data_IF_628791750586
#
_entry.id   IF_628791750586
#
_cell.length_a   1.000
_cell.length_b   1.000
_cell.length_c   1.000
_cell.angle_alpha   90.00
_cell.angle_beta   90.00
_cell.angle_gamma   90.00
#
_symmetry.space_group_name_H-M   'P 1'
#
loop_
_entity.id
_entity.type
_entity.pdbx_description
1 polymer ?
#
# COMPACT_ATOMS: atom_id res chain seq x y z
N UNK A 1 9.02 12.13 -2.44
CA UNK A 1 8.24 11.05 -2.11
C UNK A 1 8.53 10.42 -0.71
N UNK A 2 8.34 11.39 0.59
CA UNK A 2 9.15 11.07 1.83
C UNK A 2 8.85 9.55 2.46
N UNK A 3 10.07 8.47 2.96
CA UNK A 3 9.66 7.72 3.05
C UNK A 3 10.72 6.71 4.29
N UNK A 4 10.75 6.48 5.00
CA UNK A 4 11.64 5.69 5.69
C UNK A 4 12.52 5.04 5.33
N UNK A 5 14.04 5.39 5.95
CA UNK A 5 15.20 4.24 5.30
C UNK A 5 15.25 3.15 5.56
N UNK A 6 15.12 2.82 6.95
CA UNK A 6 14.88 1.28 7.07
C UNK A 6 13.17 0.60 6.43
N UNK A 7 13.20 -0.12 5.21
CA UNK A 7 12.37 -0.81 4.96
C UNK A 7 12.64 -1.64 3.81
N UNK A 8 11.99 -2.72 3.05
CA UNK A 8 11.70 -3.51 1.61
C UNK A 8 12.07 -2.20 0.66
N UNK A 9 13.13 -2.65 -0.37
CA UNK A 9 13.10 -2.10 -1.39
C UNK A 9 11.97 -1.96 -2.28
N UNK A 10 10.96 -2.70 -2.42
CA UNK A 10 10.41 -2.48 -3.13
C UNK A 10 9.02 -1.16 -2.86
N UNK A 11 9.26 -0.87 -1.48
CA UNK A 11 8.56 0.10 -1.32
C UNK A 11 9.02 1.80 -1.79
N UNK A 12 10.31 1.25 -1.85
CA UNK A 12 10.73 2.89 -2.69
C UNK A 12 11.49 2.86 -4.70
N UNK A 13 11.08 1.51 -4.75
CA UNK A 13 11.59 1.17 -6.09
C UNK A 13 10.45 1.89 -7.18
N UNK A 14 9.68 1.77 -6.65
CA UNK A 14 8.22 2.61 -7.18
C UNK A 14 8.13 3.78 -7.39
N UNK A 15 8.21 4.31 -6.28
CA UNK A 15 8.82 6.12 -6.33
C UNK A 15 9.75 6.56 -7.61
N UNK A 16 10.89 6.03 -7.35
CA UNK A 16 12.01 6.11 -8.93
C UNK A 16 11.23 5.48 -9.79
N UNK A 17 10.74 4.82 -10.38
CA UNK A 17 10.15 4.25 -11.76
C UNK A 17 9.13 5.06 -12.24
N UNK A 18 8.65 6.08 -11.11
CA UNK A 18 7.28 6.80 -11.65
C UNK A 18 8.61 8.24 -12.27
N UNK A 19 9.63 8.32 -12.12
CA UNK A 19 10.68 9.78 -11.91
C UNK A 19 10.63 10.38 -10.79
N UNK A 20 10.07 9.74 -9.57
CA UNK A 20 9.85 10.25 -8.05
C UNK A 20 11.33 10.76 -7.85
N UNK A 21 11.65 11.11 -6.77
CA UNK A 21 12.49 11.55 -5.59
C UNK A 21 12.22 10.80 -4.36
N UNK A 22 12.64 10.19 -4.21
CA UNK A 22 12.69 9.75 -2.92
C UNK A 22 13.15 10.41 -1.81
N UNK A 23 12.95 10.56 -0.69
CA UNK A 23 13.28 11.22 0.47
C UNK A 23 13.36 10.63 1.74
N UNK A 24 14.50 10.11 2.25
CA UNK A 24 14.68 9.09 3.53
C UNK A 24 14.80 10.07 4.68
N UNK A 25 13.84 9.41 5.68
CA UNK A 25 13.59 9.83 6.86
C UNK A 25 13.67 8.96 7.90
N UNK A 26 14.68 9.20 8.98
CA UNK A 26 14.87 8.03 10.16
C UNK A 26 13.61 7.29 10.58
N UNK A 27 13.70 6.49 11.49
CA UNK A 27 12.40 5.85 11.44
C UNK A 27 12.36 5.63 13.50
N UNK A 28 11.57 5.68 13.84
CA UNK A 28 10.95 5.71 15.51
C UNK A 28 11.57 4.12 15.94
N UNK A 29 12.37 4.44 17.21
CA UNK A 29 13.39 3.45 17.67
C UNK A 29 12.93 2.56 18.55
N UNK A 30 11.28 2.99 18.96
CA UNK A 30 10.61 1.58 19.74
C UNK A 30 9.64 1.22 18.49
N UNK A 31 9.04 1.72 17.40
CA UNK A 31 8.15 1.20 16.67
C UNK A 31 8.64 0.80 15.07
N UNK A 32 9.68 1.00 14.52
CA UNK A 32 10.54 0.62 13.14
C UNK A 32 10.02 1.35 12.48
N UNK A 33 9.20 2.09 12.90
CA UNK A 33 8.14 2.50 11.40
C UNK A 33 8.39 4.04 11.66
N UNK A 34 8.21 4.96 10.43
CA UNK A 34 8.52 6.36 10.27
C UNK A 34 8.54 7.08 11.26
N UNK A 35 9.62 7.83 11.40
CA UNK A 35 9.57 9.30 12.51
C UNK A 35 8.34 10.19 12.25
N UNK A 36 7.56 10.89 12.41
CA UNK A 36 6.94 11.69 11.96
C UNK A 36 7.35 13.01 12.37
N UNK A 37 8.46 13.20 13.70
CA UNK A 37 8.90 14.46 13.94
C UNK A 37 9.93 14.84 12.49
N UNK A 38 10.63 13.50 11.95
CA UNK A 38 11.72 13.43 10.99
C UNK A 38 10.81 14.10 9.87
N UNK A 39 9.77 13.38 9.38
CA UNK A 39 8.90 14.41 8.10
C UNK A 39 8.41 15.19 8.17
N UNK A 40 7.99 16.37 9.41
CA UNK A 40 7.77 17.64 9.62
C UNK A 40 9.54 17.95 8.62
N UNK A 41 10.61 17.60 9.32
CA UNK A 41 11.43 18.10 9.05
C UNK A 41 11.78 17.89 7.23
N UNK A 42 11.64 17.07 7.02
CA UNK A 42 11.97 16.83 5.36
C UNK A 42 10.59 17.63 4.02
N UNK A 43 9.73 17.99 4.74
CA UNK A 43 8.61 18.56 3.46
C UNK A 43 8.70 19.68 3.12
N UNK A 44 9.12 20.06 2.01
CA UNK A 44 8.99 21.06 1.18
C UNK A 44 8.02 21.19 -0.24
N UNK A 45 7.68 22.20 -0.93
CA UNK A 45 6.67 22.40 -1.33
C UNK A 45 6.87 21.40 -2.76
N UNK A 46 7.77 20.85 -2.90
CA UNK A 46 7.81 19.82 -3.99
C UNK A 46 7.52 18.48 -3.01
N UNK A 47 7.30 18.21 -1.87
CA UNK A 47 6.66 16.93 -1.32
C UNK A 47 5.38 16.63 -1.80
N UNK A 48 5.05 15.40 -2.75
CA UNK A 48 3.79 14.82 -2.91
C UNK A 48 3.25 13.62 -2.31
N UNK A 49 3.61 13.09 -1.52
CA UNK A 49 3.33 12.41 -0.85
C UNK A 49 4.19 11.58 0.46
N UNK A 50 3.79 10.84 1.28
CA UNK A 50 4.46 10.22 2.44
C UNK A 50 3.85 8.91 2.43
N UNK A 51 4.83 7.78 2.21
CA UNK A 51 4.60 6.71 2.01
C UNK A 51 4.84 5.86 3.57
N UNK A 52 3.70 5.68 4.11
CA UNK A 52 3.99 5.34 5.76
C UNK A 52 3.91 3.16 5.46
N UNK A 53 5.15 2.97 5.97
CA UNK A 53 5.48 1.28 5.74
C UNK A 53 5.10 0.95 7.14
N UNK A 54 3.75 0.07 7.36
CA UNK A 54 3.80 -0.86 8.52
C UNK A 54 4.63 -1.97 8.49
N UNK A 55 5.75 -2.05 8.69
CA UNK A 55 7.24 -2.50 9.40
C UNK A 55 6.86 -3.84 10.11
N UNK A 56 7.03 -5.07 9.88
CA UNK A 56 6.74 -6.14 10.86
C UNK A 56 5.71 -6.25 11.75
N UNK A 57 4.73 -5.60 10.70
CA UNK A 57 3.78 -5.64 11.04
C UNK A 57 2.66 -4.56 12.36
N UNK A 58 3.84 -3.35 12.42
CA UNK A 58 3.60 -2.90 12.84
C UNK A 58 3.04 -1.33 12.82
N UNK A 59 2.30 -0.70 13.20
CA UNK A 59 1.43 0.37 12.39
C UNK A 59 2.22 1.28 12.60
N UNK A 60 2.34 2.21 11.86
CA UNK A 60 2.90 3.83 11.89
C UNK A 60 2.27 4.89 12.89
N UNK A 61 2.71 5.64 13.51
CA UNK A 61 1.46 6.51 14.02
C UNK A 61 0.96 7.47 12.96
N UNK A 62 -0.73 6.38 12.96
CA UNK A 62 -1.52 6.63 11.81
C UNK A 62 -2.08 8.80 12.45
N UNK A 63 -2.44 8.80 13.78
CA UNK A 63 -2.59 9.78 13.88
C UNK A 63 -2.44 10.76 13.63
N UNK A 64 -0.78 11.23 14.13
CA UNK A 64 -0.05 12.18 13.64
C UNK A 64 0.19 12.33 11.95
N UNK A 65 0.40 10.95 11.67
CA UNK A 65 0.56 11.18 10.03
C UNK A 65 -0.67 11.67 8.86
N UNK A 66 -1.76 11.54 9.78
CA UNK A 66 -3.25 12.14 9.40
C UNK A 66 -2.89 13.60 9.45
N UNK A 67 -2.66 13.80 10.67
CA UNK A 67 -2.49 15.18 10.85
C UNK A 67 -1.64 16.44 9.95
N UNK A 68 -0.07 15.46 10.20
CA UNK A 68 0.58 16.14 9.14
C UNK A 68 0.09 16.01 7.73
N UNK A 69 -0.62 15.07 6.93
CA UNK A 69 -1.40 15.04 5.48
C UNK A 69 -2.45 16.34 5.59
N UNK A 70 -3.10 16.76 6.53
CA UNK A 70 -3.92 17.24 6.45
C UNK A 70 -3.54 18.92 6.56
N UNK A 71 -2.27 19.02 8.13
CA UNK A 71 -1.87 20.49 7.92
C UNK A 71 -1.00 21.15 6.24
N UNK A 72 -0.19 19.81 5.98
CA UNK A 72 0.37 20.25 4.54
C UNK A 72 -0.30 19.61 3.39
N UNK A 73 -1.65 18.97 3.24
CA UNK A 73 -2.37 18.66 1.96
C UNK A 73 -1.34 17.61 1.66
N UNK A 74 -0.73 16.98 1.90
CA UNK A 74 -0.03 16.19 1.63
C UNK A 74 -0.49 14.32 1.64
N UNK A 75 -0.93 13.46 0.95
CA UNK A 75 -1.44 12.08 0.90
C UNK A 75 -0.34 11.30 1.34
N UNK A 76 -1.43 10.34 2.18
CA UNK A 76 -0.24 9.26 3.17
C UNK A 76 -0.89 7.55 2.03
N UNK A 77 0.12 7.27 1.82
CA UNK A 77 -0.13 5.80 0.53
C UNK A 77 0.69 4.93 2.08
N UNK A 78 -0.38 3.95 2.13
CA UNK A 78 -0.09 2.92 3.05
C UNK A 78 0.49 1.45 2.55
N UNK A 79 1.76 1.61 2.85
CA UNK A 79 2.52 0.09 2.64
C UNK A 79 2.27 -1.28 3.60
N UNK A 80 1.29 -1.40 3.45
CA UNK A 80 0.61 -2.84 4.29
C UNK A 80 1.14 -4.17 3.86
N UNK A 81 2.48 -4.10 3.58
CA UNK A 81 3.16 -5.79 3.02
C UNK A 81 3.27 -6.87 3.92
N UNK A 82 3.12 -6.23 5.14
CA UNK A 82 3.39 -7.15 6.27
C UNK A 82 2.46 -6.72 7.88
N UNK A 83 1.41 -5.77 6.85
CA UNK A 83 0.74 -5.64 8.63
C UNK A 83 -0.94 -6.20 8.07
N UNK A 84 -1.02 -7.33 7.21
CA UNK A 84 -2.11 -7.47 6.97
C UNK A 84 -2.92 -7.95 8.73
N UNK A 85 -4.13 -7.59 9.09
CA UNK A 85 -5.10 -7.98 9.98
C UNK A 85 -4.25 -6.65 11.18
N UNK A 86 -3.55 -6.17 10.93
CA UNK A 86 -2.90 -5.26 12.33
C UNK A 86 -3.88 -3.86 11.94
N UNK A 87 -4.42 -3.24 13.25
CA UNK A 87 -5.20 -2.05 13.37
C UNK A 87 -4.42 -1.35 14.26
N UNK A 88 -4.76 -0.11 13.90
CA UNK A 88 -4.94 1.45 14.57
C UNK A 88 -6.12 1.91 15.14
N UNK A 89 -6.53 2.14 16.17
CA UNK A 89 -7.52 2.43 16.82
C UNK A 89 -8.79 1.94 16.17
N UNK A 90 -8.85 0.83 15.90
CA UNK A 90 -10.06 -0.15 15.22
C UNK A 90 -9.95 -0.06 13.60
N UNK A 91 -8.95 0.82 13.25
CA UNK A 91 -9.03 0.80 11.61
C UNK A 91 -7.93 -0.26 11.34
N UNK A 92 -8.28 -0.85 9.90
CA UNK A 92 -6.95 -2.11 9.22
C UNK A 92 -6.19 -0.99 8.60
N UNK A 93 -5.06 -1.55 8.63
CA UNK A 93 -3.94 -1.52 8.10
C UNK A 93 -4.40 -1.15 6.47
N UNK A 94 -3.87 -0.16 5.94
CA UNK A 94 -4.17 -0.02 4.16
C UNK A 94 -5.37 0.39 4.07
N UNK A 95 -6.48 1.20 5.26
CA UNK A 95 -8.10 1.76 5.02
C UNK A 95 -7.91 3.41 5.46
N UNK A 96 -6.60 4.02 5.59
CA UNK A 96 -5.98 5.28 6.50
C UNK A 96 -6.08 6.50 5.64
N UNK A 97 -5.18 5.89 5.11
CA UNK A 97 -4.48 6.57 3.89
C UNK A 97 -5.25 6.58 2.45
N UNK A 98 -4.83 7.44 1.61
CA UNK A 98 -5.14 7.33 -0.25
C UNK A 98 -5.82 6.07 -0.54
N UNK A 99 -4.56 5.07 -0.49
CA UNK A 99 -5.01 3.60 -0.47
C UNK A 99 -3.78 2.92 -0.24
N UNK A 100 -3.93 1.75 0.55
CA UNK A 100 -3.30 0.32 0.46
C UNK A 100 -3.10 -0.36 -0.22
N UNK A 101 -1.69 -0.99 -0.04
CA UNK A 101 -0.92 -1.97 -0.58
C UNK A 101 -0.37 -3.20 0.28
N UNK A 102 -1.05 -4.75 -0.36
CA UNK A 102 -0.38 -6.10 0.57
C UNK A 102 0.48 -6.53 -0.23
N UNK A 103 0.72 -7.76 0.53
CA UNK A 103 1.71 -8.24 -0.69
C UNK A 103 1.67 -9.81 0.18
N UNK A 104 0.99 -10.97 -1.43
CA UNK A 104 1.10 -11.96 -0.93
C UNK A 104 2.04 -12.74 -1.50
N UNK A 105 3.05 -12.36 -1.31
CA UNK A 105 4.54 -12.93 -1.59
C UNK A 105 4.71 -14.34 -0.44
N UNK A 106 5.29 -15.32 -1.22
CA UNK A 106 5.97 -16.62 -0.51
C UNK A 106 6.36 -16.35 1.23
N UNK A 107 6.94 -14.88 1.79
CA UNK A 107 7.32 -14.92 2.39
C UNK A 107 6.06 -14.28 3.33
N UNK A 108 5.02 -13.88 3.38
CA UNK A 108 3.99 -13.14 3.78
C UNK A 108 3.16 -14.04 4.98
N UNK A 109 1.92 -13.50 5.70
CA UNK A 109 1.23 -13.83 6.51
C UNK A 109 0.20 -14.84 5.39
N UNK A 110 -0.49 -14.14 4.46
CA UNK A 110 -1.28 -14.57 4.22
C UNK A 110 -0.38 -15.12 2.38
N UNK A 111 0.15 -16.05 1.77
CA UNK A 111 0.68 -16.43 0.94
C UNK A 111 -0.24 -17.33 -0.17
N UNK A 112 0.15 -16.73 -1.52
CA UNK A 112 -0.69 -17.21 -2.73
C UNK A 112 0.66 -17.50 -3.99
N UNK A 113 1.78 -17.73 -3.48
CA UNK A 113 3.20 -17.72 -3.59
C UNK A 113 3.51 -16.49 -4.58
N UNK A 114 2.79 -15.81 -5.69
CA UNK A 114 3.18 -14.85 -5.88
C UNK A 114 1.24 -13.71 -5.99
N UNK A 115 1.96 -12.73 -5.73
CA UNK A 115 0.49 -11.59 -5.74
C UNK A 115 0.68 -10.30 -4.52
N UNK A 116 -0.49 -9.97 -4.94
CA UNK A 116 -0.99 -8.64 -3.78
C UNK A 116 -2.27 -8.53 -4.24
N UNK A 117 -2.84 -7.01 -3.37
CA UNK A 117 -3.78 -6.23 -3.09
C UNK A 117 -3.78 -4.68 -2.89
N UNK A 118 -4.29 -4.03 -4.22
CA UNK A 118 -4.34 -2.60 -3.49
C UNK A 118 -5.84 -2.41 -3.56
N UNK A 119 -5.83 -1.30 -2.07
CA UNK A 119 -7.37 -1.22 -1.69
C UNK A 119 -7.51 0.26 -1.74
N UNK A 120 -8.31 1.03 -1.73
CA UNK A 120 -8.80 2.56 -1.85
C UNK A 120 -10.10 2.78 -1.74
N UNK A 121 -11.00 3.86 -1.30
CA UNK A 121 -12.12 4.29 -0.89
C UNK A 121 -11.98 5.51 -2.07
N UNK A 122 -11.12 5.49 -2.56
CA UNK A 122 -11.52 6.54 -4.17
C UNK A 122 -11.85 5.79 -5.19
N UNK A 123 -12.86 5.98 -5.77
CA UNK A 123 -13.39 5.19 -7.04
C UNK A 123 -12.40 5.86 -8.50
N UNK A 124 -11.89 7.12 -7.87
CA UNK A 124 -11.77 7.76 -9.18
C UNK A 124 -9.94 6.87 -8.79
N UNK A 125 -9.12 6.74 -8.07
CA UNK A 125 -8.10 6.17 -7.95
C UNK A 125 -8.22 4.29 -8.00
N UNK A 126 -9.69 3.47 -7.29
CA UNK A 126 -9.94 2.39 -7.98
C UNK A 126 -10.27 2.25 -9.21
N UNK A 127 -11.11 2.88 -10.03
CA UNK A 127 -10.71 2.54 -11.46
C UNK A 127 -9.79 2.90 -12.54
N UNK A 128 -8.87 4.08 -11.90
CA UNK A 128 -7.48 4.16 -12.58
C UNK A 128 -6.67 3.02 -12.71
N UNK A 129 -6.29 2.44 -10.89
CA UNK A 129 -5.94 1.11 -10.91
C UNK A 129 -6.51 -0.11 -11.32
N UNK A 130 -7.87 -0.64 -11.41
CA UNK A 130 -8.25 -1.56 -12.06
C UNK A 130 -7.43 -1.46 -13.85
N UNK A 131 -7.76 -0.34 -14.10
CA UNK A 131 -7.42 0.08 -16.08
C UNK A 131 -5.73 0.23 -16.47
N UNK A 132 -4.81 0.43 -15.04
CA UNK A 132 -3.74 0.50 -15.13
C UNK A 132 -3.05 -1.23 -15.25
N UNK A 133 -3.61 -1.96 -14.04
CA UNK A 133 -3.80 -3.38 -13.93
C UNK A 133 -3.72 -4.42 -14.81
N UNK A 134 -4.70 -3.83 -15.83
CA UNK A 134 -5.12 -4.07 -17.09
C UNK A 134 -5.12 -4.17 -18.22
N UNK A 135 -3.53 -4.50 -18.84
CA UNK A 135 -3.37 -3.35 -19.94
C UNK A 135 -3.36 -2.09 -20.28
N UNK A 136 -4.01 -1.59 -19.60
CA UNK A 136 -4.69 0.06 -19.48
C UNK A 136 -5.74 0.08 -20.20
N UNK A 137 -6.67 -1.07 -20.23
CA UNK A 137 -8.24 -1.45 -21.05
C UNK A 137 -9.06 -1.05 -19.56
N UNK A 138 -9.90 -0.16 -19.70
CA UNK A 138 -10.83 0.37 -18.90
C UNK A 138 -11.90 -0.88 -18.93
N UNK A 139 -12.83 -0.82 -17.64
CA UNK A 139 -14.06 -1.75 -18.16
C UNK A 139 -15.39 -1.23 -18.96
N UNK A 140 -15.22 -0.29 -19.61
CA UNK A 140 -16.51 0.19 -20.57
C UNK A 140 -15.74 -0.24 -22.06
N UNK A 141 -14.16 -0.06 -22.19
CA UNK A 141 -13.76 -0.39 -23.62
C UNK A 141 -14.38 -1.94 -24.12
N UNK A 142 -15.13 -1.59 -25.17
CA UNK A 142 -16.27 -2.39 -25.95
C UNK A 142 -15.04 -2.82 -27.13
N UNK A 143 -13.81 -2.36 -27.23
CA UNK A 143 -13.36 -2.55 -29.05
C UNK A 143 -12.20 -3.52 -28.02
N UNK A 144 -12.64 -4.54 -28.71
CA UNK A 144 -11.50 -5.44 -28.39
C UNK A 144 -9.93 -5.54 -28.56
N UNK A 145 -9.14 -6.08 -28.20
CA UNK A 145 -8.05 -5.63 -27.80
C UNK A 145 -7.38 -4.03 -27.89
N UNK A 146 -8.47 -2.98 -27.77
CA UNK A 146 -7.83 -1.86 -27.46
C UNK A 146 -7.64 -1.56 -26.04
N UNK A 147 -6.45 -0.45 -25.78
CA UNK A 147 -6.51 0.17 -24.49
C UNK A 147 -6.13 1.39 -24.73
N UNK A 148 -7.12 2.07 -23.35
CA UNK A 148 -7.08 4.03 -23.43
C UNK A 148 -5.92 4.01 -22.84
N UNK A 149 -4.95 3.28 -22.95
CA UNK A 149 -3.65 4.03 -22.05
C UNK A 149 -2.33 2.74 -21.99
N UNK A 150 -1.32 3.14 -21.71
CA UNK A 150 -0.36 2.29 -21.43
C UNK A 150 -0.41 1.40 -20.41
N UNK A 151 -0.65 0.55 -20.09
CA UNK A 151 -0.83 -0.18 -18.48
C UNK A 151 0.10 -1.12 -18.56
N UNK A 152 -0.02 -2.18 -17.16
CA UNK A 152 0.37 -3.90 -16.61
C UNK A 152 -0.21 -4.68 -16.81
N UNK A 153 0.67 -6.10 -16.39
CA UNK A 153 -0.27 -7.33 -16.04
C UNK A 153 -0.13 -7.64 -14.70
N UNK A 154 -1.03 -6.66 -14.26
CA UNK A 154 -0.54 -7.14 -12.54
C UNK A 154 -1.88 -7.89 -12.05
N UNK A 155 -2.76 -8.25 -12.50
CA UNK A 155 -4.36 -8.81 -12.26
C UNK A 155 -3.40 -10.40 -11.51
N UNK A 156 -3.96 -10.66 -10.57
CA UNK A 156 -3.95 -11.93 -9.76
C UNK A 156 -4.54 -12.87 -11.02
N UNK A 157 -4.02 -14.07 -10.94
CA UNK A 157 -4.30 -15.27 -11.51
C UNK A 157 -5.88 -15.54 -10.61
N UNK A 158 -6.70 -16.90 -11.20
CA UNK A 158 -7.79 -17.36 -10.54
C UNK A 158 -6.90 -18.78 -9.36
N UNK A 159 -6.10 -19.31 -9.76
CA UNK A 159 -5.47 -19.98 -8.67
C UNK A 159 -4.76 -19.23 -7.59
N UNK A 160 -4.15 -18.19 -7.82
CA UNK A 160 -3.46 -17.74 -6.38
C UNK A 160 -4.71 -17.17 -5.89
N UNK A 161 -5.90 -16.47 -6.48
CA UNK A 161 -7.17 -15.70 -5.66
C UNK A 161 -7.95 -17.00 -4.81
N UNK A 162 -7.86 -17.99 -5.09
CA UNK A 162 -8.37 -19.23 -4.91
C UNK A 162 -7.60 -19.93 -3.18
N UNK A 163 -6.58 -19.87 -3.85
CA UNK A 163 -5.35 -20.38 -2.27
C UNK A 163 -5.72 -19.08 -1.52
N UNK A 164 -5.66 -17.75 -1.61
CA UNK A 164 -5.59 -16.86 -0.88
C UNK A 164 -6.76 -16.95 -0.14
N UNK A 165 -8.32 -17.16 -0.50
CA UNK A 165 -9.45 -17.06 0.08
C UNK A 165 -9.62 -18.20 0.79
N UNK A 166 -8.64 -19.30 0.29
CA UNK A 166 -8.56 -20.53 1.11
C UNK A 166 -8.11 -20.22 2.73
N UNK A 167 -7.17 -19.61 2.61
CA UNK A 167 -5.89 -19.01 3.53
C UNK A 167 -6.97 -17.99 4.93
N UNK A 168 -7.62 -17.41 4.30
CA UNK A 168 -8.56 -16.61 4.96
C UNK A 168 -9.47 -17.62 6.57
N UNK A 169 -10.07 -18.38 6.03
CA UNK A 169 -10.23 -19.29 6.73
C UNK A 169 -9.34 -20.01 7.98
N UNK A 170 -8.56 -20.21 7.75
CA UNK A 170 -7.28 -20.96 8.39
C UNK A 170 -7.00 -19.86 9.44
N UNK A 171 -6.59 -18.69 9.07
CA UNK A 171 -5.99 -17.52 9.65
C UNK A 171 -6.87 -16.78 10.55
N UNK A 172 -8.43 -17.24 10.72
CA UNK A 172 -9.32 -17.07 11.92
C UNK A 172 -9.53 -17.99 12.76
N UNK A 173 -9.52 -17.34 13.84
CA UNK A 173 -9.24 -17.77 15.23
C UNK A 173 -10.41 -18.77 15.47
N UNK A 174 -10.11 -19.97 15.15
CA UNK A 174 -11.39 -21.13 15.33
C UNK A 174 -11.95 -20.97 16.52
N UNK A 175 -13.36 -20.02 16.99
CA UNK A 175 -14.42 -20.05 17.67
C UNK A 175 -14.59 -21.69 18.38
N UNK A 176 -13.84 -21.59 19.38
CA UNK A 176 -14.37 -22.89 20.50
C UNK A 176 -15.82 -23.10 20.28
N UNK A 177 -16.43 -24.64 19.58
CA UNK A 177 -17.93 -25.02 19.56
C UNK A 177 -18.08 -25.09 20.71
#
# INVERSE_FOLDING_TARGET
VIVADINWIASVSPIVHVGAKPIFVDVDINSWCIDTNKIREAITPKTKAIMAVHLYGNICNMDELLAISKEYDIPIIEDSAEAIGSEWNLKKAGSMGIYGTFSFHVTKTICTGEGGMFVTNDDKIYERSLTLSNHGRSRNQKKQFWADMIGFKYKMSNIQAAIGLSLIHISEPTRPL
#
